data_IF_537809929713
#
_entry.id   IF_537809929713
#
_cell.length_a   1.000
_cell.length_b   1.000
_cell.length_c   1.000
_cell.angle_alpha   90.00
_cell.angle_beta   90.00
_cell.angle_gamma   90.00
#
_symmetry.space_group_name_H-M   'P 1'
#
loop_
_entity.id
_entity.type
_entity.pdbx_description
1 polymer ?
#
# COMPACT_ATOMS: atom_id res chain seq x y z
N UNK A 1 -5.83 -8.99 -45.26
CA UNK A 1 -6.50 -9.02 -43.54
C UNK A 1 -7.41 -10.30 -43.72
N UNK A 2 -7.10 -11.10 -42.44
CA UNK A 2 -8.02 -12.23 -42.17
C UNK A 2 -9.18 -11.71 -41.75
N UNK A 3 -10.55 -12.31 -41.76
CA UNK A 3 -11.88 -11.95 -41.06
C UNK A 3 -11.38 -11.89 -40.06
N UNK A 4 -11.08 -13.14 -39.40
CA UNK A 4 -10.66 -12.90 -37.78
C UNK A 4 -9.89 -11.92 -37.45
N UNK A 5 -8.70 -11.41 -38.30
CA UNK A 5 -8.03 -10.62 -37.34
C UNK A 5 -8.40 -8.79 -37.21
N UNK A 6 -9.55 -8.89 -38.45
CA UNK A 6 -10.40 -7.67 -39.02
C UNK A 6 -11.17 -7.56 -37.40
N UNK A 7 -11.89 -8.81 -36.55
CA UNK A 7 -12.95 -8.81 -35.84
C UNK A 7 -12.02 -8.72 -34.49
N UNK A 8 -11.26 -9.10 -34.62
CA UNK A 8 -10.62 -8.88 -33.29
C UNK A 8 -9.55 -7.60 -32.97
N UNK A 9 -9.51 -6.61 -33.99
CA UNK A 9 -9.24 -4.75 -33.83
C UNK A 9 -10.57 -4.37 -33.78
N UNK A 10 -11.53 -4.90 -34.34
CA UNK A 10 -12.82 -4.23 -34.03
C UNK A 10 -13.32 -4.17 -32.45
N UNK A 11 -13.16 -5.17 -32.20
CA UNK A 11 -13.29 -5.72 -30.86
C UNK A 11 -12.06 -4.34 -29.57
N UNK A 12 -11.38 -4.67 -30.12
CA UNK A 12 -9.86 -4.51 -29.81
C UNK A 12 -10.86 -2.67 -29.44
N UNK A 13 -10.95 -1.85 -30.65
CA UNK A 13 -11.48 -0.47 -30.79
C UNK A 13 -12.76 -0.05 -29.89
N UNK A 14 -14.14 -1.13 -29.65
CA UNK A 14 -15.11 -1.25 -29.39
C UNK A 14 -14.86 -1.19 -28.21
N UNK A 15 -13.76 -1.73 -27.39
CA UNK A 15 -13.73 -2.12 -26.11
C UNK A 15 -12.36 -1.05 -25.48
N UNK A 16 -11.80 -0.48 -26.22
CA UNK A 16 -10.83 1.22 -25.75
C UNK A 16 -11.94 2.16 -26.10
N UNK A 17 -12.37 2.36 -27.04
CA UNK A 17 -13.53 3.51 -27.43
C UNK A 17 -14.89 3.63 -26.39
N UNK A 18 -15.15 2.34 -25.75
CA UNK A 18 -16.48 2.89 -24.85
C UNK A 18 -15.97 2.85 -23.60
N UNK A 19 -14.52 2.08 -23.36
CA UNK A 19 -14.35 2.69 -21.89
C UNK A 19 -13.37 4.32 -21.62
N UNK A 20 -13.19 5.01 -23.05
CA UNK A 20 -12.92 6.23 -22.98
C UNK A 20 -14.15 6.84 -22.76
N UNK A 21 -15.12 6.71 -23.61
CA UNK A 21 -16.93 7.38 -23.63
C UNK A 21 -17.09 6.88 -22.14
N UNK A 22 -16.75 6.31 -21.74
CA UNK A 22 -17.32 6.31 -19.93
C UNK A 22 -16.61 6.74 -18.79
N UNK A 23 -15.39 6.81 -19.31
CA UNK A 23 -14.54 8.35 -18.57
C UNK A 23 -15.10 9.46 -18.77
N UNK A 24 -15.44 10.12 -20.00
CA UNK A 24 -15.79 11.17 -19.99
C UNK A 24 -16.92 11.71 -19.51
N UNK A 25 -17.88 9.94 -19.46
CA UNK A 25 -19.43 10.60 -18.79
C UNK A 25 -18.87 10.75 -17.25
N UNK A 26 -18.08 9.74 -16.86
CA UNK A 26 -17.94 9.60 -14.98
C UNK A 26 -17.32 10.78 -15.00
N UNK A 27 -16.82 11.45 -15.68
CA UNK A 27 -15.76 12.47 -15.58
C UNK A 27 -16.66 13.48 -15.11
N UNK A 28 -18.03 14.18 -16.53
CA UNK A 28 -18.57 14.54 -16.14
C UNK A 28 -19.79 14.55 -15.09
N UNK A 29 -19.82 13.57 -14.75
CA UNK A 29 -20.92 13.30 -13.48
C UNK A 29 -20.26 13.67 -12.00
N UNK A 30 -18.67 13.50 -12.25
CA UNK A 30 -18.05 13.72 -10.95
C UNK A 30 -17.92 15.06 -11.04
N UNK A 31 -17.52 15.98 -11.66
CA UNK A 31 -17.90 17.41 -11.92
C UNK A 31 -19.00 18.10 -11.16
N UNK A 32 -20.35 17.64 -12.14
CA UNK A 32 -21.08 17.89 -11.42
C UNK A 32 -21.59 18.06 -10.11
N UNK A 33 -21.14 16.80 -9.68
CA UNK A 33 -21.38 16.25 -8.31
C UNK A 33 -20.73 17.08 -7.52
N UNK A 34 -19.18 17.43 -7.74
CA UNK A 34 -18.12 18.44 -6.62
C UNK A 34 -17.81 19.75 -7.26
N UNK A 35 -19.54 20.23 -8.08
CA UNK A 35 -19.58 21.86 -8.34
C UNK A 35 -20.40 21.96 -7.54
N UNK A 36 -21.87 21.21 -7.53
CA UNK A 36 -22.92 21.36 -6.53
C UNK A 36 -22.57 20.88 -5.00
N UNK A 37 -21.75 20.36 -5.05
CA UNK A 37 -21.30 20.76 -3.61
C UNK A 37 -20.25 21.80 -3.11
N UNK A 38 -19.37 21.91 -4.00
CA UNK A 38 -18.62 23.07 -3.63
C UNK A 38 -19.61 24.59 -3.49
N UNK A 39 -20.40 24.67 -4.22
CA UNK A 39 -21.49 25.72 -4.26
C UNK A 39 -22.24 25.95 -2.66
N UNK A 40 -22.09 24.65 -1.49
CA UNK A 40 -22.63 24.95 -0.70
C UNK A 40 -21.44 25.08 0.71
N UNK A 41 -20.51 25.78 -0.13
CA UNK A 41 -19.33 25.87 0.84
C UNK A 41 -19.17 26.66 1.48
N UNK A 42 -19.34 27.18 3.06
CA UNK A 42 -18.88 28.19 3.29
C UNK A 42 -17.47 29.49 2.74
N UNK A 43 -17.63 30.93 2.58
CA UNK A 43 -16.95 31.58 2.43
C UNK A 43 -15.59 31.11 2.77
N UNK A 44 -14.51 31.09 1.75
CA UNK A 44 -13.21 30.92 1.63
C UNK A 44 -13.05 28.80 2.22
N UNK A 45 -13.71 28.55 1.71
CA UNK A 45 -13.94 26.84 2.12
C UNK A 45 -13.14 25.93 1.18
N UNK A 46 -11.54 25.89 0.98
CA UNK A 46 -11.56 25.08 -0.40
C UNK A 46 -12.23 23.67 -0.20
N UNK A 47 -12.03 23.11 -1.86
CA UNK A 47 -12.20 21.70 -2.19
C UNK A 47 -11.13 21.57 -2.90
N UNK A 48 -10.17 20.59 -1.54
CA UNK A 48 -8.61 19.68 -1.90
C UNK A 48 -8.94 18.01 -2.55
N UNK A 49 -8.12 18.07 -3.57
CA UNK A 49 -7.46 16.24 -3.70
C UNK A 49 -6.67 15.81 -3.36
N UNK A 50 -6.42 15.16 -3.20
CA UNK A 50 -5.08 14.25 -2.63
C UNK A 50 -5.14 13.18 -3.65
N UNK A 51 -4.51 12.31 -4.08
CA UNK A 51 -4.57 12.02 -5.19
C UNK A 51 -3.01 10.77 -5.05
N UNK A 52 -3.85 9.42 -4.46
CA UNK A 52 -2.98 8.10 -4.47
C UNK A 52 -3.99 6.92 -4.94
N UNK A 53 -3.86 6.43 -5.74
CA UNK A 53 -5.04 5.33 -6.29
C UNK A 53 -4.81 3.83 -6.26
N UNK A 54 -3.50 3.56 -6.05
CA UNK A 54 -2.69 2.57 -5.57
C UNK A 54 -1.21 2.41 -5.82
N UNK A 55 -0.52 1.39 -5.23
CA UNK A 55 -0.85 0.02 -4.58
C UNK A 55 -1.45 0.47 -3.06
N UNK A 56 -2.26 -0.62 -2.74
CA UNK A 56 -2.59 -0.45 -1.24
C UNK A 56 -1.96 -0.07 -0.16
N UNK A 57 -0.30 -1.10 -0.49
CA UNK A 57 0.56 -0.53 0.62
C UNK A 57 1.05 1.01 0.23
N UNK A 58 1.28 1.27 -1.00
CA UNK A 58 1.79 3.32 -0.97
C UNK A 58 0.64 3.91 -0.19
N UNK A 59 -0.71 3.51 -0.49
CA UNK A 59 -2.20 4.30 0.20
C UNK A 59 -1.63 4.15 1.60
N UNK A 60 -1.21 3.36 2.32
CA UNK A 60 -1.22 3.18 3.51
C UNK A 60 0.18 4.07 4.00
N UNK A 61 1.46 3.66 3.41
CA UNK A 61 2.24 4.50 3.77
C UNK A 61 2.29 6.11 3.33
N UNK A 62 1.28 6.68 2.67
CA UNK A 62 1.08 7.70 2.20
C UNK A 62 -0.21 8.00 3.15
N UNK A 63 -0.81 7.68 3.91
CA UNK A 63 -1.68 8.11 5.03
C UNK A 63 -1.17 9.08 5.76
N UNK A 64 0.07 9.24 6.52
CA UNK A 64 0.35 10.42 7.23
C UNK A 64 -0.06 12.27 6.62
N UNK A 65 0.65 11.68 5.10
CA UNK A 65 -0.33 13.16 4.43
C UNK A 65 -1.65 13.38 4.71
N UNK A 66 -2.32 13.06 4.50
CA UNK A 66 -3.52 13.19 5.04
C UNK A 66 -3.95 14.17 6.60
N UNK A 67 -3.22 13.61 7.35
CA UNK A 67 -3.02 14.50 8.71
C UNK A 67 -2.35 15.70 8.42
N UNK A 68 -1.33 15.94 7.51
CA UNK A 68 -0.51 16.83 7.21
C UNK A 68 -0.98 17.94 6.32
N UNK A 69 -1.69 17.28 5.59
CA UNK A 69 -2.87 18.13 5.08
C UNK A 69 -3.86 18.83 5.16
N UNK A 70 -4.61 17.83 6.18
CA UNK A 70 -5.62 18.62 7.33
C UNK A 70 -5.13 19.81 7.89
N UNK A 71 -4.10 19.47 8.45
CA UNK A 71 -3.27 20.62 9.70
C UNK A 71 -3.07 21.53 8.97
N UNK A 72 -2.79 21.74 7.43
CA UNK A 72 -2.27 22.53 6.60
C UNK A 72 -3.90 23.49 6.26
N UNK A 73 -4.85 22.89 6.21
CA UNK A 73 -6.27 23.25 5.23
C UNK A 73 -7.00 22.64 6.39
N UNK A 74 -7.61 23.29 7.85
CA UNK A 74 -8.38 22.28 8.91
C UNK A 74 -9.72 22.94 8.17
N UNK A 75 -10.32 23.89 7.80
CA UNK A 75 -11.63 24.13 7.31
C UNK A 75 -11.34 23.30 5.67
N UNK A 76 -11.06 23.01 4.82
CA UNK A 76 -11.07 22.69 3.89
C UNK A 76 -12.21 21.13 3.58
N UNK A 77 -12.42 20.67 2.41
CA UNK A 77 -13.52 20.03 1.86
C UNK A 77 -12.30 18.92 1.60
N UNK A 78 -11.66 18.06 1.96
CA UNK A 78 -10.66 16.88 1.82
C UNK A 78 -10.72 15.46 0.89
N UNK A 79 -11.26 15.64 -0.41
CA UNK A 79 -10.95 14.40 -1.08
C UNK A 79 -9.79 13.71 -1.03
N UNK A 80 -10.05 12.35 -0.98
CA UNK A 80 -8.48 11.44 -1.33
C UNK A 80 -8.86 10.08 -2.74
N UNK A 81 -8.67 10.54 -3.69
CA UNK A 81 -9.15 9.55 -4.99
C UNK A 81 -7.79 8.50 -4.68
N UNK A 82 -8.62 7.07 -4.77
CA UNK A 82 -8.72 5.49 -4.16
C UNK A 82 -9.17 4.99 -5.90
N UNK A 83 -8.51 3.69 -5.93
CA UNK A 83 -9.38 2.90 -7.10
C UNK A 83 -10.28 1.94 -5.70
N UNK A 84 -11.31 2.20 -6.29
CA UNK A 84 -12.60 1.12 -5.92
C UNK A 84 -12.19 -0.09 -5.03
N UNK A 85 -11.40 -0.66 -5.26
CA UNK A 85 -10.70 -1.88 -4.15
C UNK A 85 -10.13 -1.38 -2.97
N UNK A 86 -9.82 0.26 -3.08
CA UNK A 86 -9.22 0.33 -1.70
C UNK A 86 -9.60 1.36 -1.09
N UNK A 87 -11.03 1.55 -0.57
CA UNK A 87 -11.68 2.82 -0.70
C UNK A 87 -11.61 2.35 1.11
N UNK A 88 -11.52 0.85 1.50
CA UNK A 88 -11.70 0.55 3.04
C UNK A 88 -10.34 1.10 3.89
N UNK A 89 -9.45 1.50 3.56
CA UNK A 89 -8.00 1.93 3.65
C UNK A 89 -8.55 3.82 4.04
N UNK A 90 -9.58 4.22 3.29
CA UNK A 90 -9.26 5.87 3.69
C UNK A 90 -11.04 5.86 3.88
N UNK A 91 -11.52 5.24 3.90
CA UNK A 91 -13.25 5.50 3.98
C UNK A 91 -13.39 6.31 5.64
N UNK A 92 -12.55 5.34 6.37
CA UNK A 92 -12.77 5.81 8.17
C UNK A 92 -11.44 6.94 8.62
N UNK A 93 -10.59 7.17 7.48
CA UNK A 93 -9.72 8.28 7.95
C UNK A 93 -10.24 9.56 7.90
N UNK A 94 -10.57 10.21 9.72
CA UNK A 94 -11.14 10.96 10.17
C UNK A 94 -10.23 12.74 9.34
N UNK A 95 -9.10 13.04 8.79
CA UNK A 95 -8.39 13.76 8.00
C UNK A 95 -9.22 13.92 6.69
N UNK A 96 -10.23 13.23 6.14
CA UNK A 96 -10.69 13.10 4.89
C UNK A 96 -12.15 13.16 4.96
N UNK A 97 -12.40 13.76 4.40
CA UNK A 97 -14.55 14.19 4.38
C UNK A 97 -15.04 13.56 3.47
N UNK A 98 -14.36 12.96 2.12
CA UNK A 98 -14.45 11.58 1.36
C UNK A 98 -13.58 11.07 0.28
N UNK A 99 -14.32 9.77 0.32
CA UNK A 99 -13.18 8.76 -0.76
C UNK A 99 -13.78 8.85 -2.13
N UNK A 100 -12.93 9.39 -3.44
CA UNK A 100 -13.47 9.19 -4.45
C UNK A 100 -13.15 8.09 -5.50
N UNK A 101 -13.62 7.27 -5.50
CA UNK A 101 -13.46 6.20 -6.36
C UNK A 101 -13.30 6.17 -7.94
N UNK A 102 -11.95 6.04 -8.14
CA UNK A 102 -11.58 6.38 -9.46
C UNK A 102 -11.41 5.78 -10.57
N UNK A 103 -12.10 5.94 -11.65
CA UNK A 103 -12.63 4.57 -12.68
C UNK A 103 -11.04 4.48 -13.83
N UNK A 104 -9.95 5.45 -14.04
CA UNK A 104 -9.01 5.39 -14.60
C UNK A 104 -8.16 6.69 -14.57
N UNK A 105 -6.97 7.20 -14.77
CA UNK A 105 -6.69 8.13 -14.93
C UNK A 105 -7.12 9.17 -15.87
N UNK A 106 -7.77 8.59 -17.30
CA UNK A 106 -8.19 9.71 -18.24
C UNK A 106 -9.83 10.48 -17.47
N UNK A 107 -10.17 9.23 -16.63
CA UNK A 107 -11.57 10.10 -15.82
C UNK A 107 -11.13 11.33 -15.42
N UNK A 108 -9.73 11.30 -14.36
CA UNK A 108 -8.77 12.04 -13.06
C UNK A 108 -9.12 13.27 -14.16
N UNK A 109 -8.03 12.89 -15.39
CA UNK A 109 -7.29 13.85 -16.19
C UNK A 109 -8.66 15.14 -16.35
N UNK A 110 -9.83 14.34 -17.06
CA UNK A 110 -10.45 15.12 -17.19
C UNK A 110 -11.52 16.10 -16.47
N UNK A 111 -11.27 15.05 -15.34
CA UNK A 111 -11.90 16.03 -14.49
C UNK A 111 -10.96 17.41 -13.45
N UNK A 112 -9.88 17.42 -14.04
CA UNK A 112 -8.79 18.16 -13.19
C UNK A 112 -9.14 19.15 -13.86
N UNK A 113 -8.93 18.96 -15.53
CA UNK A 113 -9.28 20.06 -16.56
C UNK A 113 -10.20 20.95 -16.58
N UNK A 114 -11.12 20.29 -15.66
CA UNK A 114 -12.27 21.42 -15.12
C UNK A 114 -12.61 22.39 -13.55
N UNK A 115 -10.79 22.17 -13.27
CA UNK A 115 -10.49 23.28 -12.27
C UNK A 115 -11.69 23.41 -11.53
N UNK A 116 -12.45 22.62 -10.58
CA UNK A 116 -13.42 22.44 -9.68
C UNK A 116 -12.99 22.07 -8.25
N UNK A 117 -11.38 21.40 -8.50
CA UNK A 117 -10.51 21.75 -6.91
C UNK A 117 -9.94 22.98 -6.51
N UNK A 118 -10.06 23.00 -5.61
CA UNK A 118 -8.77 24.66 -5.31
C UNK A 118 -7.24 23.78 -5.33
N UNK A 119 -7.26 22.82 -4.93
CA UNK A 119 -5.51 22.12 -4.56
C UNK A 119 -5.83 21.20 -5.19
N UNK A 120 -4.95 20.39 -5.71
CA UNK A 120 -4.52 18.83 -5.78
C UNK A 120 -3.26 18.97 -5.31
N UNK A 121 -3.21 17.83 -4.42
CA UNK A 121 -2.11 17.22 -3.94
C UNK A 121 -1.42 15.71 -4.53
N UNK A 122 -0.87 15.36 -6.27
CA UNK A 122 -0.60 14.47 -6.57
C UNK A 122 0.63 13.52 -5.52
N UNK A 123 0.50 12.68 -5.46
CA UNK A 123 1.32 11.46 -4.71
C UNK A 123 1.94 10.37 -5.80
N UNK A 124 1.95 10.92 -6.31
CA UNK A 124 2.65 9.56 -8.19
C UNK A 124 3.54 10.27 -8.32
N UNK A 125 4.62 9.68 -9.25
CA UNK A 125 5.37 9.88 -10.49
C UNK A 125 4.50 9.60 -11.72
N UNK A 126 5.21 10.58 -12.91
CA UNK A 126 4.80 10.52 -14.27
C UNK A 126 4.51 9.05 -14.34
N UNK A 127 5.45 8.15 -14.57
CA UNK A 127 6.29 6.70 -15.19
C UNK A 127 4.90 5.84 -14.62
N UNK A 128 4.51 5.94 -13.10
CA UNK A 128 3.42 5.11 -13.00
C UNK A 128 1.73 5.85 -12.95
N UNK A 129 1.75 6.35 -13.91
CA UNK A 129 0.15 7.04 -13.62
C UNK A 129 -0.13 6.90 -15.00
N UNK A 130 -0.63 6.25 -15.27
CA UNK A 130 -1.23 6.13 -16.71
C UNK A 130 -2.61 4.70 -16.81
N UNK A 131 -3.52 5.20 -17.98
CA UNK A 131 -4.23 3.91 -18.23
C UNK A 131 -3.74 3.08 -19.04
N UNK A 132 -3.71 1.86 -18.82
CA UNK A 132 -3.48 0.64 -20.63
C UNK A 132 -4.35 0.98 -21.64
N UNK A 133 -6.00 1.04 -21.03
CA UNK A 133 -7.14 0.78 -22.05
C UNK A 133 -6.95 2.39 -22.89
N UNK A 134 -7.04 3.35 -22.43
CA UNK A 134 -6.88 4.96 -22.80
C UNK A 134 -5.74 4.98 -23.42
N UNK A 135 -4.66 4.33 -23.57
CA UNK A 135 -3.32 5.03 -24.10
C UNK A 135 -2.58 6.51 -23.02
N UNK A 136 -3.21 6.95 -21.91
CA UNK A 136 -3.35 8.36 -21.45
C UNK A 136 -2.43 7.85 -20.11
N UNK A 137 -1.37 9.00 -20.21
CA UNK A 137 -0.45 9.62 -19.30
C UNK A 137 -0.79 10.86 -18.48
N UNK A 138 -0.68 10.59 -17.01
CA UNK A 138 -0.59 11.81 -16.55
C UNK A 138 0.67 11.97 -15.80
N UNK A 139 1.49 13.31 -16.37
CA UNK A 139 2.94 13.85 -16.27
C UNK A 139 2.09 14.48 -14.56
N UNK A 140 3.62 14.07 -13.56
CA UNK A 140 3.88 15.28 -12.54
C UNK A 140 4.83 16.39 -12.95
N UNK A 141 4.05 17.29 -13.22
CA UNK A 141 5.52 17.96 -13.46
C UNK A 141 6.29 18.63 -12.00
N UNK A 142 5.82 18.72 -10.77
CA UNK A 142 6.55 19.00 -9.57
C UNK A 142 7.52 17.38 -9.37
N UNK A 143 7.03 16.24 -9.43
CA UNK A 143 8.49 15.06 -9.12
C UNK A 143 9.26 15.54 -10.45
N UNK A 144 8.77 15.40 -11.94
CA UNK A 144 9.84 15.50 -12.61
C UNK A 144 11.09 16.27 -12.42
N UNK A 145 10.87 17.38 -12.12
CA UNK A 145 11.54 18.89 -12.11
C UNK A 145 12.61 18.37 -10.70
N UNK A 146 12.01 17.87 -10.19
CA UNK A 146 12.90 17.28 -8.53
C UNK A 146 13.77 15.82 -8.80
N UNK A 147 13.62 15.07 -10.35
CA UNK A 147 14.05 13.93 -10.73
C UNK A 147 13.51 12.55 -10.14
N UNK A 148 12.37 12.96 -9.86
CA UNK A 148 11.99 11.89 -9.12
C UNK A 148 11.04 10.77 -9.88
N UNK A 149 11.31 9.65 -10.08
CA UNK A 149 10.68 8.55 -10.89
C UNK A 149 11.29 7.30 -10.44
N UNK A 150 10.36 6.56 -11.35
CA UNK A 150 10.48 5.10 -10.99
C UNK A 150 12.00 4.47 -11.02
N UNK A 151 13.22 5.11 -11.36
CA UNK A 151 14.18 4.56 -11.07
C UNK A 151 15.73 5.63 -10.06
N UNK A 152 15.25 6.03 -9.64
CA UNK A 152 15.32 7.26 -8.73
C UNK A 152 14.32 7.71 -7.30
N UNK A 153 13.31 7.17 -7.54
CA UNK A 153 12.26 7.71 -5.92
C UNK A 153 12.92 7.36 -4.89
N UNK A 154 13.42 6.23 -4.74
CA UNK A 154 14.27 5.81 -2.93
C UNK A 154 15.45 6.65 -2.66
N UNK A 155 16.36 7.18 -3.31
CA UNK A 155 17.46 8.44 -3.17
C UNK A 155 16.62 9.78 -2.68
N UNK A 156 15.42 9.96 -2.74
CA UNK A 156 14.44 10.42 -1.71
C UNK A 156 13.89 10.39 -0.79
N UNK A 157 14.25 9.20 0.04
CA UNK A 157 14.06 8.89 1.40
C UNK A 157 12.79 7.84 0.96
N UNK A 158 11.95 7.77 2.13
CA UNK A 158 10.99 6.69 2.57
C UNK A 158 9.68 6.94 1.08
N UNK A 159 9.22 6.22 1.26
CA UNK A 159 7.73 6.22 0.65
C UNK A 159 6.68 7.50 1.08
N UNK A 160 6.86 7.71 2.36
CA UNK A 160 6.05 8.85 2.92
C UNK A 160 7.01 9.86 2.26
N UNK A 161 8.21 10.26 2.38
CA UNK A 161 9.18 11.36 1.93
C UNK A 161 8.94 11.55 0.50
N UNK A 162 9.05 10.58 -0.33
CA UNK A 162 9.19 10.56 -1.54
C UNK A 162 7.56 11.20 -1.93
N UNK A 163 6.54 10.53 -1.60
CA UNK A 163 5.40 10.97 -1.64
C UNK A 163 4.98 12.52 -1.11
N UNK A 164 5.43 12.64 -0.73
CA UNK A 164 5.23 14.29 0.05
C UNK A 164 5.79 15.18 -1.16
N UNK A 165 7.43 15.23 -1.39
CA UNK A 165 7.82 16.03 -2.25
C UNK A 165 7.46 16.12 -3.56
N UNK A 166 6.77 14.63 -4.56
CA UNK A 166 6.08 14.44 -5.47
C UNK A 166 4.70 15.41 -5.39
N UNK A 167 4.45 16.09 -4.44
CA UNK A 167 3.04 17.07 -3.76
C UNK A 167 3.57 18.65 -3.28
N UNK A 168 4.89 18.80 -3.68
CA UNK A 168 5.64 19.54 -3.11
C UNK A 168 5.37 19.90 -1.83
N UNK A 169 4.94 19.08 -1.03
CA UNK A 169 4.26 19.37 0.76
C UNK A 169 5.96 19.66 1.39
N UNK A 170 6.58 19.30 0.83
CA UNK A 170 8.12 18.94 1.58
C UNK A 170 9.41 19.46 0.93
N UNK A 171 10.59 19.85 1.50
CA UNK A 171 11.45 20.10 0.97
C UNK A 171 13.23 19.86 1.80
N UNK A 172 13.83 20.25 1.18
CA UNK A 172 15.17 20.34 1.89
C UNK A 172 15.09 21.06 3.17
N UNK A 173 14.57 22.37 3.17
CA UNK A 173 13.69 23.45 4.40
C UNK A 173 12.65 22.84 5.34
N UNK A 174 11.93 22.20 4.65
CA UNK A 174 10.96 21.73 5.15
C UNK A 174 10.48 20.33 5.55
N UNK A 175 10.96 19.54 6.42
CA UNK A 175 10.87 18.47 6.20
C UNK A 175 9.27 17.65 6.40
N UNK A 176 9.28 16.50 6.39
CA UNK A 176 8.17 15.95 6.66
C UNK A 176 8.29 16.11 8.19
N UNK A 177 6.64 16.29 9.30
CA UNK A 177 6.55 16.50 10.46
C UNK A 177 6.67 14.92 11.12
N UNK A 178 6.98 15.06 12.14
CA UNK A 178 7.14 14.40 13.32
C UNK A 178 5.98 13.06 13.08
N UNK A 179 4.79 13.39 13.40
CA UNK A 179 4.14 12.32 13.30
C UNK A 179 3.92 11.79 12.11
N UNK A 180 4.54 10.78 11.78
CA UNK A 180 5.25 10.10 10.59
C UNK A 180 4.40 8.42 10.26
N UNK A 181 4.08 8.04 11.68
CA UNK A 181 3.71 7.07 11.59
C UNK A 181 2.62 6.75 10.67
N UNK A 182 2.55 5.59 9.78
CA UNK A 182 1.26 5.73 9.17
C UNK A 182 0.17 4.74 10.22
N UNK A 183 -1.10 4.87 9.90
CA UNK A 183 -2.52 4.53 10.84
C UNK A 183 -3.79 4.11 9.72
N UNK A 184 -3.97 3.00 10.79
CA UNK A 184 -5.37 2.58 10.14
C UNK A 184 -7.02 2.65 10.79
N UNK A 185 -7.48 2.56 10.40
CA UNK A 185 -9.00 3.13 11.42
C UNK A 185 -9.92 2.30 11.43
N UNK A 186 -9.37 0.99 11.56
CA UNK A 186 -10.14 -0.21 12.10
C UNK A 186 -11.90 0.01 12.64
N UNK A 187 -12.98 -0.46 11.99
CA UNK A 187 -13.88 -0.67 12.76
C UNK A 187 -14.51 -1.85 13.69
N UNK A 188 -15.34 -1.74 14.10
CA UNK A 188 -16.20 -3.18 14.85
C UNK A 188 -16.39 -4.23 14.35
N UNK A 189 -16.75 -3.63 13.47
CA UNK A 189 -16.86 -5.44 11.79
C UNK A 189 -15.25 -5.90 11.69
N UNK A 190 -14.17 -4.96 11.43
CA UNK A 190 -13.19 -5.94 11.27
C UNK A 190 -12.85 -6.58 12.74
N UNK A 191 -13.00 -6.51 13.96
CA UNK A 191 -12.68 -6.67 14.97
C UNK A 191 -13.62 -7.93 15.37
N UNK A 192 -14.92 -7.67 15.09
CA UNK A 192 -15.78 -8.83 14.95
C UNK A 192 -15.06 -9.50 14.31
N UNK A 193 -15.28 -9.81 12.81
CA UNK A 193 -14.28 -10.69 11.93
C UNK A 193 -13.33 -11.21 12.85
N UNK A 194 -12.67 -10.83 13.05
CA UNK A 194 -11.38 -11.31 13.36
C UNK A 194 -11.35 -12.14 14.61
N UNK A 195 -12.57 -11.82 15.27
CA UNK A 195 -13.04 -12.69 16.94
C UNK A 195 -13.62 -13.93 16.61
N UNK A 196 -14.34 -13.74 15.52
CA UNK A 196 -14.92 -15.32 14.83
C UNK A 196 -14.06 -16.11 14.00
N UNK A 197 -12.70 -15.73 13.62
CA UNK A 197 -11.92 -16.52 13.39
C UNK A 197 -11.45 -18.10 14.34
N UNK A 198 -11.68 -17.36 15.56
CA UNK A 198 -10.79 -17.69 16.84
C UNK A 198 -9.87 -18.28 16.39
N UNK A 199 -8.87 -17.17 16.67
CA UNK A 199 -7.43 -17.08 16.13
C UNK A 199 -6.94 -17.31 17.94
N UNK A 200 -5.68 -18.40 17.85
CA UNK A 200 -4.84 -18.67 18.83
C UNK A 200 -4.35 -17.93 19.94
N UNK A 201 -3.71 -17.74 20.80
CA UNK A 201 -3.36 -16.99 21.59
C UNK A 201 -1.74 -16.45 21.26
N UNK A 202 -1.20 -17.16 20.63
CA UNK A 202 0.07 -17.00 20.30
C UNK A 202 0.75 -17.60 18.96
N UNK A 203 0.72 -16.21 17.97
CA UNK A 203 0.87 -16.79 16.97
C UNK A 203 1.41 -15.76 15.58
N UNK A 204 2.05 -16.02 14.66
CA UNK A 204 2.81 -15.37 14.18
C UNK A 204 1.98 -15.28 12.61
N UNK A 205 1.86 -14.05 11.73
CA UNK A 205 1.22 -13.74 10.62
C UNK A 205 2.22 -14.03 9.40
N UNK A 206 2.00 -14.49 8.13
CA UNK A 206 3.16 -15.11 7.49
C UNK A 206 2.21 -14.28 6.29
N UNK A 207 3.35 -13.81 5.31
CA UNK A 207 2.64 -13.22 4.03
C UNK A 207 3.33 -13.97 3.07
N UNK A 208 3.31 -14.62 2.01
CA UNK A 208 4.45 -15.08 1.29
C UNK A 208 4.55 -14.97 -0.21
N UNK A 209 3.53 -14.18 -0.72
CA UNK A 209 3.43 -13.70 -2.08
C UNK A 209 3.26 -12.33 -2.33
N UNK A 210 3.79 -11.26 -3.07
CA UNK A 210 3.47 -10.09 -3.56
C UNK A 210 2.89 -10.26 -4.66
N UNK A 211 2.82 -9.49 -5.53
CA UNK A 211 2.59 -9.17 -6.98
C UNK A 211 3.24 -8.68 -7.63
N UNK A 212 4.58 -9.16 -7.32
CA UNK A 212 5.89 -8.34 -8.22
C UNK A 212 6.46 -9.99 -7.68
N UNK A 213 6.94 -10.68 -8.67
CA UNK A 213 8.19 -12.30 -8.45
C UNK A 213 9.15 -11.87 -8.03
N UNK A 214 9.78 -10.89 -8.27
CA UNK A 214 11.34 -10.26 -8.15
C UNK A 214 11.27 -10.12 -6.79
N UNK A 215 10.33 -10.09 -5.79
CA UNK A 215 10.17 -9.41 -4.24
C UNK A 215 9.94 -11.09 -3.69
N UNK A 216 9.44 -11.42 -4.68
CA UNK A 216 8.74 -13.33 -3.54
C UNK A 216 10.36 -13.87 -3.00
N UNK A 217 9.90 -15.01 -2.29
CA UNK A 217 10.79 -15.69 -1.80
C UNK A 217 10.26 -16.91 -1.98
N UNK A 218 11.10 -18.39 -2.63
CA UNK A 218 10.48 -19.28 -3.21
C UNK A 218 9.36 -19.97 -2.47
N UNK A 219 8.14 -20.56 -2.39
CA UNK A 219 7.41 -21.32 -1.95
C UNK A 219 7.82 -22.44 -0.86
N UNK A 220 8.96 -23.14 -1.50
CA UNK A 220 9.53 -24.08 -0.89
C UNK A 220 10.36 -23.95 0.56
N UNK A 221 11.02 -22.80 0.07
CA UNK A 221 11.75 -22.31 0.98
C UNK A 221 10.52 -21.53 2.18
N UNK A 222 9.55 -21.15 2.21
CA UNK A 222 8.18 -20.68 3.18
C UNK A 222 7.97 -21.82 3.65
N UNK A 223 7.93 -23.06 3.17
CA UNK A 223 7.55 -24.00 3.23
C UNK A 223 8.68 -24.96 4.74
N UNK A 224 9.59 -25.04 4.18
CA UNK A 224 10.90 -25.17 5.47
C UNK A 224 11.12 -24.06 6.42
N UNK A 225 10.91 -23.12 6.39
CA UNK A 225 10.19 -22.16 7.65
C UNK A 225 9.28 -22.21 8.03
N UNK A 226 8.01 -22.45 7.71
CA UNK A 226 6.67 -23.05 8.30
C UNK A 226 7.44 -24.18 9.55
N UNK A 227 7.16 -25.34 9.06
CA UNK A 227 8.39 -26.88 9.23
C UNK A 227 9.22 -26.42 10.77
N UNK A 228 9.96 -25.68 10.47
CA UNK A 228 11.00 -25.12 11.20
C UNK A 228 10.69 -24.37 12.36
N UNK A 229 9.79 -23.06 12.52
CA UNK A 229 8.91 -22.77 13.37
C UNK A 229 8.08 -23.26 14.15
N UNK A 230 7.31 -24.18 13.45
CA UNK A 230 6.60 -25.73 14.70
C UNK A 230 7.55 -26.27 15.35
N UNK A 231 8.48 -26.85 14.76
CA UNK A 231 9.60 -27.71 15.38
C UNK A 231 10.59 -26.87 16.60
N UNK A 232 10.52 -25.33 16.47
CA UNK A 232 11.38 -25.03 17.46
C UNK A 232 10.51 -24.02 18.10
N UNK A 233 9.59 -23.50 17.99
CA UNK A 233 8.59 -22.43 18.94
C UNK A 233 6.96 -23.54 19.23
N UNK A 234 6.29 -22.53 19.85
CA UNK A 234 5.33 -22.85 20.61
C UNK A 234 4.31 -22.09 19.57
N UNK A 235 4.49 -20.79 18.87
CA UNK A 235 3.55 -20.10 18.12
C UNK A 235 2.77 -20.58 16.88
N UNK A 236 1.43 -20.67 16.59
CA UNK A 236 0.70 -20.87 15.82
C UNK A 236 1.05 -20.01 14.40
N UNK A 237 1.16 -20.86 13.51
CA UNK A 237 1.30 -19.86 11.65
C UNK A 237 0.35 -19.95 11.37
N UNK A 238 0.15 -18.16 10.78
CA UNK A 238 -1.67 -17.70 10.36
C UNK A 238 -0.79 -16.73 8.57
N UNK A 239 -1.27 -18.03 7.74
CA UNK A 239 -0.89 -17.10 6.77
C UNK A 239 -1.92 -16.27 5.87
N UNK A 240 -1.62 -15.37 5.68
CA UNK A 240 -2.54 -14.31 4.72
C UNK A 240 -2.24 -14.20 3.55
N UNK A 241 -2.69 -13.35 2.59
CA UNK A 241 -2.79 -12.75 0.83
C UNK A 241 -3.94 -13.48 0.34
N UNK A 242 -4.03 -12.91 -0.83
CA UNK A 242 -5.07 -13.33 -1.97
C UNK A 242 -5.17 -14.93 -2.22
N UNK A 243 -3.71 -15.60 -2.32
CA UNK A 243 -3.80 -17.00 -2.30
C UNK A 243 -2.78 -17.54 -2.03
N UNK A 244 -2.90 -18.66 -1.54
CA UNK A 244 -1.67 -19.58 -0.77
C UNK A 244 -0.82 -20.52 -2.08
N UNK A 245 0.36 -20.84 -1.87
CA UNK A 245 1.12 -21.30 -2.54
C UNK A 245 1.87 -22.22 -1.76
N UNK A 246 1.85 -22.63 -0.66
CA UNK A 246 2.59 -23.28 0.21
C UNK A 246 1.74 -25.07 0.22
N UNK A 247 2.46 -25.56 0.77
CA UNK A 247 1.81 -27.05 0.61
C UNK A 247 2.59 -27.76 1.95
N UNK A 248 2.53 -27.32 2.99
CA UNK A 248 2.69 -27.41 4.45
C UNK A 248 1.14 -28.14 5.12
N UNK A 249 1.54 -29.62 5.41
CA UNK A 249 0.81 -29.47 6.89
C UNK A 249 0.95 -29.89 8.05
N UNK A 250 1.12 -29.02 8.07
CA UNK A 250 1.78 -28.67 9.84
C UNK A 250 0.79 -28.40 11.20
N UNK A 251 0.55 -29.04 11.88
CA UNK A 251 -0.53 -28.80 12.48
C UNK A 251 -0.91 -27.31 13.44
N UNK A 252 0.23 -26.53 13.39
CA UNK A 252 0.37 -25.40 14.05
C UNK A 252 0.00 -24.19 12.69
N UNK A 253 -0.59 -24.66 11.63
CA UNK A 253 -0.54 -24.03 10.69
C UNK A 253 -1.82 -23.63 9.85
N UNK A 254 -2.11 -22.22 9.48
CA UNK A 254 -3.93 -22.01 8.90
C UNK A 254 -3.94 -20.97 7.94
N UNK A 255 -4.27 -21.61 7.07
CA UNK A 255 -4.26 -20.46 5.77
C UNK A 255 -5.73 -20.02 5.74
N UNK A 256 -5.34 -18.39 5.69
CA UNK A 256 -6.61 -17.42 5.78
C UNK A 256 -6.57 -16.50 4.41
N UNK A 257 -5.77 -17.05 3.42
CA UNK A 257 -5.87 -16.31 1.89
C UNK A 257 -6.96 -16.55 0.82
N UNK A 258 -7.23 -15.15 0.45
CA UNK A 258 -8.23 -14.75 -0.03
C UNK A 258 -10.14 -14.80 0.78
N UNK A 259 -9.85 -14.72 2.17
CA UNK A 259 -11.02 -14.78 3.43
C UNK A 259 -11.10 -13.50 3.75
N UNK A 260 -10.53 -12.81 4.02
CA UNK A 260 -10.42 -11.25 4.71
C UNK A 260 -10.42 -10.05 3.31
N UNK A 261 -10.92 -9.18 4.29
CA UNK A 261 -10.46 -7.93 3.31
C UNK A 261 -9.45 -7.15 3.73
N UNK A 262 -8.60 -6.13 3.23
CA UNK A 262 -7.45 -5.24 3.69
C UNK A 262 -7.82 -5.54 5.44
N UNK A 263 -8.80 -4.38 5.50
CA UNK A 263 -9.01 -4.18 7.17
C UNK A 263 -9.08 -5.29 8.03
N UNK A 264 -9.63 -6.23 7.69
CA UNK A 264 -9.61 -7.66 8.68
C UNK A 264 -8.45 -8.28 8.08
N UNK A 265 -7.87 -8.00 7.34
CA UNK A 265 -6.32 -8.80 7.62
C UNK A 265 -5.13 -7.88 7.92
N UNK A 266 -5.75 -6.50 8.44
CA UNK A 266 -4.62 -5.23 9.44
C UNK A 266 -5.25 -5.71 10.69
N UNK A 267 -6.32 -6.11 11.17
CA UNK A 267 -6.87 -6.49 11.99
C UNK A 267 -5.99 -7.87 12.79
N UNK A 268 -5.91 -8.95 11.92
CA UNK A 268 -5.36 -10.39 11.96
C UNK A 268 -3.76 -9.91 12.44
N UNK A 269 -3.02 -9.27 11.53
CA UNK A 269 -1.71 -9.00 11.54
C UNK A 269 -1.99 -8.15 12.76
N UNK A 270 -2.69 -6.80 13.80
CA UNK A 270 -2.17 -6.39 14.67
C UNK A 270 -2.76 -7.24 15.86
N UNK A 271 -3.35 -8.30 15.91
CA UNK A 271 -3.18 -9.00 16.86
C UNK A 271 -2.23 -10.54 17.19
N UNK A 272 -1.51 -10.36 15.90
CA UNK A 272 -0.09 -11.20 15.77
C UNK A 272 0.83 -11.09 17.17
N UNK A 273 1.71 -12.01 17.60
CA UNK A 273 3.15 -11.50 18.30
C UNK A 273 4.03 -11.14 17.38
N UNK A 274 3.89 -11.58 16.08
CA UNK A 274 4.73 -10.96 14.85
C UNK A 274 4.43 -11.48 13.44
N UNK A 275 4.76 -10.49 12.99
CA UNK A 275 4.30 -10.80 11.05
C UNK A 275 5.56 -11.20 10.22
N UNK A 276 5.89 -11.80 9.47
CA UNK A 276 6.90 -12.55 8.92
C UNK A 276 6.72 -12.38 7.06
N UNK A 277 6.84 -11.56 6.44
CA UNK A 277 6.99 -11.54 5.18
C UNK A 277 7.61 -10.44 4.38
N UNK A 278 7.28 -10.91 3.24
CA UNK A 278 7.80 -9.44 2.16
C UNK A 278 7.57 -8.00 2.19
N UNK A 279 8.39 -7.56 1.53
CA UNK A 279 8.45 -5.65 1.50
C UNK A 279 6.96 -5.81 0.23
N UNK A 280 6.06 -5.88 1.30
CA UNK A 280 4.37 -5.80 0.10
C UNK A 280 3.64 -5.38 0.84
N UNK A 281 2.72 -4.98 0.35
CA UNK A 281 1.34 -4.48 1.33
C UNK A 281 1.28 -4.82 2.55
N UNK A 282 0.94 -6.02 3.03
CA UNK A 282 0.80 -6.27 4.09
C UNK A 282 1.92 -5.91 5.09
N UNK A 283 2.82 -5.58 5.01
CA UNK A 283 4.30 -4.97 5.45
C UNK A 283 3.93 -3.67 6.25
N UNK A 284 3.23 -3.25 4.94
CA UNK A 284 2.40 -1.62 5.57
C UNK A 284 1.73 -1.78 6.81
N UNK A 285 0.29 -2.75 6.34
CA UNK A 285 -0.47 -3.01 7.45
C UNK A 285 0.22 -3.37 9.21
N UNK A 286 1.23 -3.66 8.76
CA UNK A 286 1.60 -4.38 10.38
C UNK A 286 3.03 -3.39 11.02
N UNK A 287 3.37 -2.56 9.97
CA UNK A 287 3.76 -1.33 10.16
C UNK A 287 2.51 -0.21 11.16
N UNK A 288 2.04 -0.05 10.38
CA UNK A 288 0.38 0.74 10.60
C UNK A 288 -0.35 0.37 11.67
N UNK A 289 -0.02 -1.12 11.96
CA UNK A 289 -0.54 -1.76 12.87
C UNK A 289 0.38 -1.96 14.33
N UNK A 290 1.42 -1.48 14.44
CA UNK A 290 2.22 -1.08 15.70
C UNK A 290 2.68 -3.16 15.59
N UNK A 291 2.73 -4.17 14.97
CA UNK A 291 3.13 -5.35 14.79
C UNK A 291 4.72 -5.46 14.88
N UNK A 292 5.39 -6.16 15.35
CA UNK A 292 6.52 -6.60 15.32
C UNK A 292 6.69 -7.14 13.90
N UNK A 293 7.74 -7.03 13.02
CA UNK A 293 8.11 -7.53 11.48
C UNK A 293 9.37 -7.54 11.50
N UNK A 294 9.38 -9.02 10.74
CA UNK A 294 10.23 -9.48 10.07
C UNK A 294 9.92 -9.76 8.66
N UNK A 295 10.97 -8.77 7.95
CA UNK A 295 10.59 -8.34 6.26
C UNK A 295 11.86 -8.69 5.16
N UNK A 296 11.63 -9.77 4.98
CA UNK A 296 12.49 -10.42 4.19
C UNK A 296 12.03 -9.25 2.72
N UNK A 297 13.42 -8.95 2.27
CA UNK A 297 14.00 -8.10 1.49
C UNK A 297 14.98 -8.24 0.96
N UNK A 298 14.89 -7.71 -0.83
CA UNK A 298 15.79 -8.00 -1.74
C UNK A 298 16.36 -6.46 -2.50
N UNK A 299 17.55 -6.63 -3.11
CA UNK A 299 17.81 -5.77 -4.44
C UNK A 299 16.33 -5.35 -5.50
N UNK A 300 15.95 -4.24 -5.82
CA UNK A 300 14.60 -3.34 -5.92
C UNK A 300 14.96 -2.81 -7.59
N UNK A 301 15.50 -3.16 -8.48
CA UNK A 301 15.56 -2.47 -9.82
C UNK A 301 16.79 -1.94 -9.39
N UNK A 302 17.11 -0.66 -9.90
CA UNK A 302 18.28 -0.07 -9.32
C UNK A 302 19.03 0.95 -7.73
N UNK A 303 18.12 -0.07 -7.09
CA UNK A 303 18.35 -0.06 -5.30
C UNK A 303 18.86 -1.01 -5.23
N UNK A 304 19.87 -1.72 -4.57
CA UNK A 304 20.55 -2.29 -4.14
C UNK A 304 20.17 -2.49 -2.91
N UNK A 305 19.84 -1.93 -1.84
CA UNK A 305 19.40 -1.43 -0.54
C UNK A 305 18.35 0.27 -0.65
N UNK A 306 17.35 -0.58 0.25
CA UNK A 306 16.00 0.65 0.64
C UNK A 306 15.53 0.14 1.57
N UNK A 307 14.40 1.09 2.21
CA UNK A 307 13.38 1.37 3.28
C UNK A 307 12.20 1.98 3.00
N UNK A 308 11.24 1.22 2.34
CA UNK A 308 10.34 2.18 1.80
C UNK A 308 9.14 2.30 3.40
N UNK A 309 9.76 2.35 4.71
CA UNK A 309 9.02 2.49 5.75
C UNK A 309 9.28 3.57 6.37
N UNK A 310 7.98 4.69 7.03
CA UNK A 310 7.91 5.87 7.72
C UNK A 310 7.69 5.10 9.24
N UNK A 311 8.06 6.05 10.18
CA UNK A 311 7.59 5.14 11.32
C UNK A 311 8.08 4.59 11.97
N UNK A 312 7.59 3.78 13.20
CA UNK A 312 8.70 2.80 13.62
C UNK A 312 9.63 1.32 12.84
N UNK A 313 8.81 1.31 11.84
CA UNK A 313 9.75 0.39 10.67
C UNK A 313 11.05 1.22 10.37
N UNK A 314 10.79 2.31 9.85
CA UNK A 314 11.43 3.22 9.21
C UNK A 314 12.69 3.10 10.09
N UNK A 315 12.46 3.62 11.45
CA UNK A 315 13.38 4.02 12.61
C UNK A 315 14.08 1.86 12.81
N UNK A 316 13.41 1.40 12.52
CA UNK A 316 13.75 -0.11 13.05
C UNK A 316 13.63 -0.12 14.31
N UNK A 317 12.32 0.57 14.82
CA UNK A 317 12.33 -0.07 16.64
C UNK A 317 11.12 -1.02 16.83
N UNK A 318 10.62 -1.48 15.60
CA UNK A 318 10.20 -3.14 15.59
C UNK A 318 9.94 -3.30 14.31
N UNK A 319 10.96 -3.30 13.87
CA UNK A 319 11.26 -3.93 12.37
C UNK A 319 13.07 -4.95 12.53
N UNK A 320 12.99 -5.86 11.81
CA UNK A 320 13.83 -6.59 11.38
C UNK A 320 13.96 -6.67 9.48
N UNK A 321 14.70 -6.12 9.30
CA UNK A 321 15.02 -6.37 7.86
C UNK A 321 15.88 -7.48 7.62
N UNK A 322 15.24 -8.74 6.74
CA UNK A 322 16.08 -9.71 6.82
C UNK A 322 16.69 -9.49 4.78
N UNK A 323 17.87 -9.27 4.97
CA UNK A 323 18.51 -9.12 3.60
C UNK A 323 19.99 -9.46 3.05
N UNK A 324 20.58 -9.44 1.89
CA UNK A 324 21.79 -9.49 1.35
C UNK A 324 21.96 -8.47 0.59
N UNK A 325 23.23 -7.45 1.13
CA UNK A 325 23.05 -6.66 -0.11
C UNK A 325 23.63 -6.99 -1.64
N UNK A 326 22.78 -6.22 -2.54
CA UNK A 326 23.20 -6.80 -4.03
C UNK A 326 21.95 -8.36 -4.25
N UNK A 327 21.79 -8.75 -3.55
CA UNK A 327 21.05 -10.16 -3.60
C UNK A 327 19.76 -9.68 -4.02
N UNK A 328 18.67 -10.60 -5.04
CA UNK A 328 17.09 -10.65 -4.67
C UNK A 328 16.58 -11.31 -3.14
N UNK A 329 15.54 -10.90 -3.01
CA UNK A 329 14.68 -11.74 -1.91
C UNK A 329 14.99 -13.39 -2.27
N UNK A 330 14.54 -13.78 -3.07
CA UNK A 330 14.69 -14.98 -4.13
C UNK A 330 15.97 -15.78 -3.90
N UNK A 331 17.31 -15.18 -3.83
CA UNK A 331 18.44 -15.63 -3.67
C UNK A 331 18.62 -15.94 -2.13
N UNK A 332 18.09 -15.38 -1.41
CA UNK A 332 18.00 -15.70 0.03
C UNK A 332 17.98 -17.49 0.70
N UNK A 333 19.33 -17.57 1.39
CA UNK A 333 18.97 -19.23 1.78
C UNK A 333 18.36 -19.59 2.97
N UNK A 334 17.33 -20.53 2.74
CA UNK A 334 16.96 -20.62 4.48
C UNK A 334 17.79 -20.53 5.13
N UNK A 335 18.62 -21.04 5.30
CA UNK A 335 19.77 -21.23 6.62
C UNK A 335 19.86 -19.38 6.76
N UNK A 336 20.14 -18.96 6.13
CA UNK A 336 19.98 -17.37 6.60
C UNK A 336 18.81 -16.96 7.52
N UNK A 337 17.44 -17.04 6.64
CA UNK A 337 16.22 -16.58 7.02
C UNK A 337 15.90 -17.21 8.36
N UNK A 338 16.68 -18.38 8.24
CA UNK A 338 16.07 -18.66 9.99
C UNK A 338 16.64 -18.73 10.56
N UNK A 339 17.93 -18.29 10.84
CA UNK A 339 19.04 -17.85 11.52
C UNK A 339 18.09 -15.94 12.32
N UNK A 340 18.32 -15.60 11.04
CA UNK A 340 17.42 -14.00 11.37
C UNK A 340 16.53 -13.96 12.10
N UNK A 341 15.72 -14.87 11.61
CA UNK A 341 14.06 -14.79 12.02
C UNK A 341 14.40 -15.30 13.86
N UNK A 342 14.86 -16.48 13.45
CA UNK A 342 16.06 -16.62 15.19
C UNK A 342 16.08 -15.33 15.84
N UNK A 343 16.98 -14.80 15.94
CA UNK A 343 17.79 -13.61 16.33
C UNK A 343 16.27 -12.71 16.85
N UNK A 344 15.60 -12.34 15.75
CA UNK A 344 14.56 -11.24 15.99
C UNK A 344 13.43 -11.79 16.72
N UNK A 345 13.33 -12.60 17.07
CA UNK A 345 11.98 -13.48 18.03
C UNK A 345 13.07 -13.18 19.19
N UNK A 346 14.33 -13.94 19.95
CA UNK A 346 14.82 -13.59 20.94
C UNK A 346 15.08 -12.40 20.97
N UNK A 347 15.64 -11.47 20.44
CA UNK A 347 15.19 -9.92 21.09
C UNK A 347 14.62 -9.28 21.26
N UNK A 348 13.05 -9.71 20.62
CA UNK A 348 11.68 -9.34 20.76
C UNK A 348 11.50 -9.43 21.93
N UNK A 349 11.63 -11.08 22.90
CA UNK A 349 11.10 -11.54 24.14
C UNK A 349 12.29 -10.69 25.19
N UNK A 350 13.55 -10.81 25.10
CA UNK A 350 14.30 -9.78 25.83
C UNK A 350 13.30 -8.86 26.44
N UNK A 351 12.64 -7.31 24.78
CA UNK A 351 12.12 -6.81 25.54
C UNK A 351 10.90 -6.43 26.15
N UNK A 352 9.95 -7.59 25.54
CA UNK A 352 9.16 -7.67 26.33
C UNK A 352 9.30 -8.46 28.12
N UNK A 353 10.28 -8.58 28.04
CA UNK A 353 10.24 -8.90 29.85
C UNK A 353 10.81 -8.01 30.88
N UNK A 354 11.42 -6.65 30.30
CA UNK A 354 11.26 -5.66 31.54
C UNK A 354 10.43 -4.95 31.15
#
# INVERSE_FOLDING_TARGET
MTIERFRQLWTHRYFKYSHILKAHLLAYQAWIYFKKKKAKFAPGQELIAIVRTEHFGDIVAAEPISRYVRSLHPNAFIVWFVKPSYHELIDFNPSIDETFGEFCVTQRRILFEKNVFDKVYPLQFSNNNHCAKCQVFLDNPIADRKGINVHTYFNFGNLLEVFAQTADLINSRTPFPADDQPRLYLQDQHRQKADSLHLPENFIVIHCQSNYAPKDWPAARWDQLVQWLSENYSYHIVEIGLKSNLTTKESSYRNLCGQLSILETAEVIRRADFFIGLDSGPSHLANAGGTTGIILMGSLGAFPSYNPYSGSYGRQENAFFVRQEGKMCSELSCEFVKEKVANALETSALTKGE
#
